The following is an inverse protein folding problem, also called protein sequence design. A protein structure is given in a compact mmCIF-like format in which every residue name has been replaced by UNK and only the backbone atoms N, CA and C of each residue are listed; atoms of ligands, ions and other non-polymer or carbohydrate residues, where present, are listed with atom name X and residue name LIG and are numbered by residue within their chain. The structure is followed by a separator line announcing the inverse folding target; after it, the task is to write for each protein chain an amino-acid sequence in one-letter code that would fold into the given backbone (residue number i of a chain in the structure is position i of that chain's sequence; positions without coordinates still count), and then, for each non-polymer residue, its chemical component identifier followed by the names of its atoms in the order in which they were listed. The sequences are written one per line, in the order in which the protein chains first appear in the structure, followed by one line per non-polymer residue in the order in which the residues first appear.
data_IF_947251961930
#
_entry.id   IF_947251961930
#
_cell.length_a   1.000
_cell.length_b   1.000
_cell.length_c   1.000
_cell.angle_alpha   90.00
_cell.angle_beta   90.00
_cell.angle_gamma   90.00
#
_symmetry.space_group_name_H-M   'P 1'
#
loop_
_entity.id
_entity.type
_entity.pdbx_description
1 polymer ?
#
# COMPACT_ATOMS: atom_id res chain seq x y z
N UNK A 1 -5.40 -27.49 -18.64
CA UNK A 1 -6.14 -27.69 -17.01
C UNK A 1 -7.37 -27.75 -16.27
N UNK A 2 -7.89 -28.67 -15.94
CA UNK A 2 -9.27 -28.54 -15.37
C UNK A 2 -9.64 -26.98 -14.39
N UNK A 3 -10.88 -26.86 -14.57
CA UNK A 3 -11.01 -25.35 -14.00
C UNK A 3 -11.01 -25.01 -12.60
N UNK A 4 -10.94 -26.38 -12.33
CA UNK A 4 -11.51 -25.75 -10.51
C UNK A 4 -9.57 -25.82 -10.42
N UNK A 5 -8.31 -26.38 -10.82
CA UNK A 5 -7.20 -26.05 -10.96
C UNK A 5 -7.32 -24.84 -11.36
N UNK A 6 -7.59 -23.99 -12.66
CA UNK A 6 -7.44 -22.93 -13.38
C UNK A 6 -7.78 -22.35 -12.51
N UNK A 7 -9.01 -22.20 -11.49
CA UNK A 7 -9.65 -21.29 -10.31
C UNK A 7 -8.83 -20.89 -9.30
N UNK A 8 -7.88 -21.94 -8.70
CA UNK A 8 -7.56 -22.10 -7.53
C UNK A 8 -6.07 -21.36 -7.81
N UNK A 9 -5.63 -21.69 -8.92
CA UNK A 9 -4.09 -20.95 -9.36
C UNK A 9 -4.24 -19.35 -9.69
N UNK A 10 -5.41 -19.16 -10.14
CA UNK A 10 -5.76 -17.53 -10.53
C UNK A 10 -6.17 -16.89 -8.91
N UNK A 11 -6.83 -17.63 -7.98
CA UNK A 11 -6.31 -17.28 -7.10
C UNK A 11 -5.38 -17.08 -6.14
N UNK A 12 -3.93 -17.28 -6.26
CA UNK A 12 -2.92 -17.22 -5.94
C UNK A 12 -2.59 -15.92 -5.37
N UNK A 13 -2.54 -15.21 -6.33
CA UNK A 13 -2.19 -13.35 -6.91
C UNK A 13 -3.19 -13.31 -5.85
N UNK A 14 -4.25 -13.11 -5.92
CA UNK A 14 -5.33 -12.29 -5.22
C UNK A 14 -4.68 -12.25 -3.79
N UNK A 15 -4.41 -13.73 -3.14
CA UNK A 15 -4.28 -13.82 -2.12
C UNK A 15 -3.40 -13.58 -1.20
N UNK A 16 -2.16 -13.59 -2.69
CA UNK A 16 -0.68 -13.16 -1.87
C UNK A 16 -0.98 -11.62 -1.86
N UNK A 17 -1.81 -10.63 -3.30
CA UNK A 17 -1.49 -9.43 -2.03
C UNK A 17 -2.32 -9.02 -1.45
N UNK A 18 -3.62 -9.24 -0.76
CA UNK A 18 -4.18 -9.61 0.08
C UNK A 18 -3.41 -10.24 1.08
N UNK A 19 -2.39 -10.89 1.42
CA UNK A 19 -1.65 -11.28 2.56
C UNK A 19 -0.31 -10.04 2.79
N UNK A 20 -0.41 -9.36 1.17
CA UNK A 20 0.90 -8.26 1.42
C UNK A 20 -0.21 -7.47 2.32
N UNK A 21 -1.19 -7.07 2.09
CA UNK A 21 -1.90 -5.87 2.51
C UNK A 21 -2.21 -5.97 4.02
N UNK A 22 -2.84 -7.35 4.72
CA UNK A 22 -3.26 -7.04 5.78
C UNK A 22 -1.54 -7.61 6.86
N UNK A 23 -0.59 -7.64 6.26
CA UNK A 23 0.66 -7.58 6.85
C UNK A 23 0.32 -6.36 8.25
N UNK A 24 0.57 -6.25 9.51
CA UNK A 24 1.22 -5.56 10.87
C UNK A 24 1.71 -4.34 10.21
N UNK A 25 2.83 -4.80 9.67
CA UNK A 25 4.22 -3.99 9.42
C UNK A 25 3.82 -2.98 8.19
N UNK A 26 3.57 -1.88 8.51
CA UNK A 26 3.59 -1.01 7.21
C UNK A 26 4.52 -1.23 6.42
N UNK A 27 4.74 -1.15 4.84
CA UNK A 27 4.77 -1.94 3.64
C UNK A 27 5.62 -0.40 2.84
N UNK A 28 6.60 -0.94 2.14
CA UNK A 28 6.84 -0.01 1.02
C UNK A 28 7.17 -0.76 -0.22
N UNK A 29 6.88 -0.63 -1.11
CA UNK A 29 7.11 -1.34 -2.25
C UNK A 29 8.28 -0.24 -3.07
N UNK A 30 9.32 -0.53 -3.08
CA UNK A 30 10.33 0.07 -4.39
C UNK A 30 10.59 -0.43 -5.30
N UNK A 31 10.08 0.34 -6.43
CA UNK A 31 10.03 -0.17 -7.92
C UNK A 31 11.28 0.54 -8.51
N UNK A 32 12.11 -0.61 -8.74
CA UNK A 32 13.28 -0.02 -9.18
C UNK A 32 13.31 0.03 -10.88
N UNK A 33 12.07 -0.18 -11.54
CA UNK A 33 12.11 -0.33 -12.94
C UNK A 33 10.30 -0.57 -13.34
N UNK A 34 10.02 -0.87 -14.26
CA UNK A 34 9.14 -1.34 -14.74
C UNK A 34 8.28 -2.27 -14.32
N UNK A 35 6.90 -1.94 -13.63
CA UNK A 35 5.77 -2.88 -12.93
C UNK A 35 4.65 -2.96 -13.60
N UNK A 36 5.31 -4.30 -14.18
CA UNK A 36 4.13 -4.47 -14.80
C UNK A 36 2.76 -5.83 -14.55
N UNK A 37 1.81 -5.79 -14.99
CA UNK A 37 1.08 -6.93 -14.25
C UNK A 37 0.92 -6.77 -12.46
N UNK A 38 1.57 -8.14 -12.81
CA UNK A 38 1.67 -8.53 -11.21
C UNK A 38 2.31 -7.87 -10.58
N UNK A 39 3.26 -7.53 -11.05
CA UNK A 39 4.61 -6.47 -10.31
C UNK A 39 3.73 -5.18 -10.15
N UNK A 40 2.67 -4.75 -10.91
CA UNK A 40 1.68 -3.52 -10.67
C UNK A 40 0.69 -4.19 -9.61
N UNK A 41 0.22 -5.47 -9.47
CA UNK A 41 -0.18 -5.63 -8.32
C UNK A 41 -0.02 -5.70 -6.88
N UNK A 42 1.11 -6.21 -6.87
CA UNK A 42 2.08 -6.20 -5.62
C UNK A 42 2.22 -5.12 -5.04
N UNK A 43 3.11 -3.48 -5.79
CA UNK A 43 3.39 -2.54 -5.71
C UNK A 43 1.94 -1.89 -5.43
N UNK A 44 0.62 -1.80 -5.56
CA UNK A 44 -0.69 -1.28 -5.07
C UNK A 44 -1.12 -2.16 -3.74
N UNK A 45 -0.53 -3.33 -3.85
CA UNK A 45 -0.83 -3.84 -1.71
C UNK A 45 -0.13 -3.87 -1.45
N UNK A 46 1.03 -2.76 -1.70
CA UNK A 46 1.81 -2.35 -0.38
C UNK A 46 0.89 -0.97 0.24
N UNK A 47 1.46 -0.68 1.42
CA UNK A 47 1.07 0.71 1.57
C UNK A 47 1.75 2.06 1.03
N UNK A 48 3.16 2.15 0.69
CA UNK A 48 3.44 3.06 -0.04
C UNK A 48 4.39 2.59 -1.01
N UNK A 49 5.04 3.40 -1.93
CA UNK A 49 5.07 3.28 -3.19
C UNK A 49 6.57 4.23 -3.53
N UNK A 50 7.90 4.19 -4.01
CA UNK A 50 8.63 4.84 -3.80
C UNK A 50 9.48 4.11 -5.38
N UNK A 51 9.19 5.47 -6.36
CA UNK A 51 9.17 4.95 -7.97
C UNK A 51 10.68 5.24 -8.20
N UNK A 52 12.10 4.71 -8.69
CA UNK A 52 13.00 5.21 -9.37
C UNK A 52 12.42 5.84 -10.64
N UNK A 53 13.72 7.20 -10.65
CA UNK A 53 13.07 7.80 -12.10
C UNK A 53 13.78 6.78 -13.39
N UNK A 54 12.32 7.12 -14.08
CA UNK A 54 12.54 6.25 -15.50
C UNK A 54 11.78 5.06 -15.11
N UNK A 55 11.23 4.53 -14.19
CA UNK A 55 10.15 3.62 -13.88
C UNK A 55 8.64 4.00 -14.34
N UNK A 56 8.25 3.04 -13.99
CA UNK A 56 6.56 3.15 -14.61
C UNK A 56 5.94 1.67 -14.69
N UNK A 57 4.63 2.46 -14.01
CA UNK A 57 3.46 1.12 -13.84
C UNK A 57 2.83 0.65 -15.50
N UNK A 58 2.11 -0.56 -15.84
CA UNK A 58 1.76 -1.13 -16.52
C UNK A 58 0.82 -2.29 -16.58
N UNK A 59 -0.19 -2.47 -17.16
CA UNK A 59 -1.52 -3.01 -16.74
C UNK A 59 -1.52 -3.53 -18.30
N UNK A 60 -1.08 -4.30 -18.80
CA UNK A 60 -1.33 -5.37 -19.88
C UNK A 60 -2.46 -6.29 -20.23
N UNK A 61 -2.88 -6.68 -19.28
CA UNK A 61 -3.89 -7.75 -19.21
C UNK A 61 -4.80 -7.69 -20.03
N UNK A 62 -5.81 -6.48 -20.82
CA UNK A 62 -6.66 -6.57 -21.59
C UNK A 62 -6.05 -6.63 -22.89
N UNK A 63 -4.88 -6.32 -23.29
CA UNK A 63 -3.81 -6.84 -24.49
C UNK A 63 -3.64 -8.11 -24.72
N UNK A 64 -4.34 -8.82 -23.76
CA UNK A 64 -4.04 -10.19 -23.97
C UNK A 64 -5.42 -11.06 -23.74
N UNK A 65 -6.10 -10.04 -24.10
CA UNK A 65 -7.09 -10.53 -23.65
C UNK A 65 -8.32 -11.29 -22.50
N UNK A 66 -7.30 -10.35 -21.02
CA UNK A 66 -7.69 -11.40 -19.91
C UNK A 66 -8.09 -9.77 -19.18
N UNK A 67 -8.55 -9.75 -18.20
CA UNK A 67 -8.65 -8.64 -16.69
C UNK A 67 -7.90 -8.95 -15.67
N UNK A 68 -7.74 -7.99 -14.38
CA UNK A 68 -7.27 -7.94 -13.63
C UNK A 68 -7.75 -9.21 -12.19
N UNK A 69 -7.31 -9.70 -11.77
CA UNK A 69 -7.19 -10.90 -11.08
C UNK A 69 -7.03 -11.07 -9.69
N UNK A 70 -6.30 -9.93 -8.95
CA UNK A 70 -5.36 -9.97 -8.37
C UNK A 70 -5.94 -8.72 -7.19
N UNK A 71 -7.54 -8.28 -6.97
CA UNK A 71 -7.90 -7.42 -6.68
C UNK A 71 -7.04 -5.64 -6.93
N UNK A 72 -6.54 -6.13 -8.00
CA UNK A 72 -5.48 -4.57 -8.51
C UNK A 72 -6.56 -3.91 -8.92
N UNK A 73 -7.92 -3.31 -9.33
CA UNK A 73 -8.68 -2.64 -9.89
C UNK A 73 -9.46 -2.03 -9.09
N UNK A 74 -9.72 -2.43 -7.87
CA UNK A 74 -10.19 -1.75 -6.64
C UNK A 74 -9.38 -1.21 -5.79
N UNK A 75 -8.01 -1.51 -5.95
CA UNK A 75 -6.69 -1.02 -5.30
C UNK A 75 -6.66 0.34 -6.22
N UNK A 76 -5.98 0.32 -7.14
CA UNK A 76 -5.78 1.48 -7.58
C UNK A 76 -7.05 2.69 -7.76
N UNK A 77 -8.52 1.90 -7.67
CA UNK A 77 -9.49 3.04 -7.93
C UNK A 77 -9.65 3.68 -6.74
N UNK A 78 -9.47 2.82 -5.54
CA UNK A 78 -9.22 3.60 -4.16
C UNK A 78 -7.71 4.97 -3.95
N UNK A 79 -6.44 4.13 -4.79
CA UNK A 79 -5.77 5.37 -4.92
C UNK A 79 -5.64 6.10 -5.57
N UNK A 80 -5.83 6.37 -6.98
CA UNK A 80 -6.15 7.59 -8.11
C UNK A 80 -7.59 7.36 -8.81
N UNK A 81 -8.12 6.80 -7.99
CA UNK A 81 -9.79 7.35 -8.69
C UNK A 81 -10.21 6.08 -9.77
N UNK A 82 -11.73 6.22 -10.02
CA UNK A 82 -12.34 5.46 -11.04
C UNK A 82 -12.02 5.46 -12.73
N UNK A 83 -12.02 6.72 -12.29
CA UNK A 83 -11.19 7.25 -13.87
C UNK A 83 -9.97 6.80 -14.61
N UNK A 84 -9.07 7.52 -13.82
CA UNK A 84 -7.47 6.94 -14.02
C UNK A 84 -6.87 5.14 -14.03
N UNK A 85 -8.04 4.73 -12.58
CA UNK A 85 -8.12 3.22 -12.81
C UNK A 85 -8.19 2.47 -13.84
N UNK A 86 -9.16 3.25 -14.56
CA UNK A 86 -10.32 2.61 -16.04
C UNK A 86 -8.81 3.20 -17.11
N UNK A 87 -8.49 4.16 -16.95
CA UNK A 87 -6.85 4.22 -18.25
C UNK A 87 -6.41 3.44 -17.49
N UNK A 88 -5.46 2.53 -16.69
CA UNK A 88 -5.07 1.70 -16.28
C UNK A 88 -4.51 0.60 -17.05
N UNK A 89 -6.38 -0.08 -16.44
CA UNK A 89 -6.81 -1.34 -16.92
C UNK A 89 -7.57 -1.72 -18.01
N UNK A 90 -8.22 -0.53 -18.51
CA UNK A 90 -9.08 -1.22 -19.54
C UNK A 90 -8.31 -0.39 -20.96
N UNK A 91 -7.35 0.36 -20.67
CA UNK A 91 -6.67 1.24 -21.59
C UNK A 91 -5.50 0.68 -22.03
N UNK A 92 -4.48 0.09 -20.93
CA UNK A 92 -3.17 -0.44 -20.76
C UNK A 92 -2.73 0.97 -20.78
N UNK A 93 -2.71 1.84 -20.26
CA UNK A 93 -2.44 3.10 -20.37
C UNK A 93 -0.57 2.74 -19.27
N UNK A 94 0.55 3.24 -20.30
CA UNK A 94 1.94 3.34 -19.24
C UNK A 94 1.46 4.17 -18.55
N UNK A 95 2.31 4.39 -17.46
CA UNK A 95 2.24 5.55 -16.04
C UNK A 95 3.46 5.90 -15.79
N UNK A 96 3.99 6.74 -16.27
CA UNK A 96 5.72 6.84 -15.91
C UNK A 96 5.66 7.35 -14.14
N UNK A 97 7.01 7.24 -14.06
CA UNK A 97 7.21 7.98 -12.38
C UNK A 97 6.60 9.06 -12.01
N UNK A 98 6.91 9.96 -12.87
CA UNK A 98 6.33 11.55 -12.69
C UNK A 98 4.90 11.47 -12.68
N UNK A 99 4.14 11.05 -13.61
CA UNK A 99 2.81 10.96 -13.54
C UNK A 99 2.15 10.04 -12.47
N UNK A 100 2.97 9.24 -12.25
CA UNK A 100 2.45 8.46 -11.13
C UNK A 100 2.54 9.22 -9.84
N UNK A 101 3.21 10.05 -9.35
CA UNK A 101 3.34 10.64 -8.49
C UNK A 101 2.19 11.83 -8.54
N UNK A 102 2.20 12.67 -9.82
CA UNK A 102 0.87 13.82 -9.85
C UNK A 102 -0.38 12.87 -9.92
N UNK A 103 -0.44 11.80 -9.88
CA UNK A 103 -1.86 10.96 -9.57
C UNK A 103 -1.86 10.76 -7.86
N UNK A 104 -1.05 10.63 -7.27
CA UNK A 104 -0.74 9.97 -6.17
C UNK A 104 -0.54 8.56 -6.09
N UNK A 105 0.24 8.18 -7.47
CA UNK A 105 0.18 6.80 -7.02
C UNK A 105 1.34 6.09 -6.62
N UNK A 106 2.06 7.30 -5.77
CA UNK A 106 3.53 7.02 -5.44
C UNK A 106 3.79 8.37 -4.66
N UNK A 107 4.72 8.04 -3.40
CA UNK A 107 5.01 9.03 -2.64
C UNK A 107 5.83 9.56 -2.89
N UNK A 108 7.02 9.06 -3.73
CA UNK A 108 8.01 9.77 -4.19
C UNK A 108 8.51 8.94 -5.48
N UNK A 109 9.88 9.83 -6.20
CA UNK A 109 10.27 9.84 -7.41
C UNK A 109 12.08 9.83 -6.46
N UNK A 110 13.00 9.10 -7.02
CA UNK A 110 14.35 9.33 -6.76
C UNK A 110 15.39 8.24 -7.96
N UNK A 111 16.06 8.85 -7.86
CA UNK A 111 17.27 8.24 -8.73
C UNK A 111 17.77 7.15 -7.82
N UNK A 112 17.64 7.56 -6.14
CA UNK A 112 18.40 6.06 -5.38
C UNK A 112 16.71 6.16 -4.47
N UNK A 113 15.87 5.24 -5.03
CA UNK A 113 14.48 4.76 -4.35
C UNK A 113 14.66 4.11 -3.35
N UNK A 114 15.55 3.27 -3.10
CA UNK A 114 16.29 2.45 -1.65
C UNK A 114 16.26 3.25 -0.36
N UNK A 115 17.33 4.15 -1.07
CA UNK A 115 17.57 4.92 0.53
C UNK A 115 16.27 6.15 0.58
N UNK A 116 15.70 6.58 -0.29
CA UNK A 116 14.37 6.92 0.84
C UNK A 116 13.29 6.01 0.91
N UNK A 117 13.42 4.90 0.80
CA UNK A 117 12.48 3.55 1.51
C UNK A 117 13.07 3.57 2.48
N UNK A 118 14.43 3.51 3.05
CA UNK A 118 14.89 2.92 4.37
C UNK A 118 14.65 4.55 4.92
N UNK A 119 14.72 5.64 4.20
CA UNK A 119 14.31 6.68 5.33
C UNK A 119 12.92 6.69 6.13
N UNK A 120 12.09 6.44 4.98
CA UNK A 120 10.66 6.10 5.51
C UNK A 120 10.64 5.54 6.35
N UNK A 121 11.08 4.09 6.34
CA UNK A 121 11.44 3.11 7.61
C UNK A 121 11.93 3.48 8.60
N UNK A 122 12.80 3.86 8.57
CA UNK A 122 13.12 4.77 9.98
C UNK A 122 12.46 5.87 10.65
N UNK A 123 12.17 6.16 9.51
CA UNK A 123 10.93 7.38 10.17
C UNK A 123 9.59 6.67 11.24
N UNK A 124 9.24 5.74 10.06
CA UNK A 124 8.25 4.29 10.68
C UNK A 124 8.62 4.24 12.10
N UNK A 125 9.77 3.54 12.16
CA UNK A 125 10.47 2.84 13.52
C UNK A 125 10.76 3.43 14.45
N UNK A 126 10.45 4.98 14.76
CA UNK A 126 10.86 5.84 15.81
C UNK A 126 9.37 6.41 16.04
N UNK A 127 8.32 5.56 15.67
CA UNK A 127 6.85 5.65 16.16
C UNK A 127 5.88 4.22 16.86
N UNK A 128 5.54 4.99 17.77
CA UNK A 128 4.67 3.33 18.61
C UNK A 128 4.53 2.52 17.50
N UNK A 129 4.45 1.26 17.54
CA UNK A 129 4.69 0.10 16.83
C UNK A 129 2.77 -0.06 16.79
N UNK A 130 2.35 0.04 18.17
CA UNK A 130 1.28 -0.62 17.98
C UNK A 130 -0.08 0.58 17.78
N UNK A 131 0.38 1.78 17.88
CA UNK A 131 -0.60 2.75 17.05
C UNK A 131 -0.38 3.50 15.68
N UNK A 132 0.63 2.75 14.96
CA UNK A 132 1.24 2.77 13.51
C UNK A 132 -0.04 1.37 12.88
N UNK A 133 -0.03 0.43 13.65
CA UNK A 133 -0.85 -0.73 13.30
C UNK A 133 -2.31 -0.42 12.86
N UNK A 134 -2.59 0.17 14.50
CA UNK A 134 -4.20 0.66 14.46
C UNK A 134 -4.29 1.56 13.27
N UNK A 135 -3.77 2.61 12.57
CA UNK A 135 -3.31 3.69 11.91
C UNK A 135 -3.99 2.40 10.76
N UNK A 136 -3.01 1.67 10.03
CA UNK A 136 -2.85 1.18 9.11
C UNK A 136 -4.73 0.70 8.89
N UNK A 137 -4.71 -0.12 10.16
CA UNK A 137 -5.41 -1.15 9.92
C UNK A 137 -7.27 0.27 9.98
N UNK A 138 -7.17 0.56 10.62
CA UNK A 138 -8.10 2.32 10.27
C UNK A 138 -8.44 2.23 8.95
N UNK A 139 -7.60 2.92 8.77
CA UNK A 139 -7.54 3.16 6.81
C UNK A 139 -8.21 2.36 5.91
N UNK A 140 -7.45 1.29 6.56
CA UNK A 140 -7.89 -0.08 5.31
C UNK A 140 -9.14 -0.77 5.25
N UNK A 141 -9.73 -0.82 6.50
CA UNK A 141 -11.06 -1.01 7.03
C UNK A 141 -12.28 -0.19 6.72
N UNK A 142 -12.26 1.44 6.76
CA UNK A 142 -12.40 1.97 5.76
C UNK A 142 -12.89 2.31 4.34
N UNK A 143 -11.77 2.04 3.80
CA UNK A 143 -12.18 1.38 2.02
C UNK A 143 -12.63 0.19 1.65
N UNK A 144 -12.22 -0.71 2.86
CA UNK A 144 -13.27 -2.03 2.43
C UNK A 144 -14.60 -1.50 3.00
N UNK A 145 -15.04 -1.78 4.09
CA UNK A 145 -16.58 -1.23 4.99
C UNK A 145 -16.68 0.27 5.50
N UNK A 146 -17.39 1.35 4.42
CA UNK A 146 -17.50 2.48 5.14
C UNK A 146 -18.27 2.63 6.66
N UNK A 147 -18.45 1.58 7.03
CA UNK A 147 -19.40 1.61 8.47
C UNK A 147 -18.85 1.64 9.90
N UNK A 148 -17.01 1.64 9.65
CA UNK A 148 -16.53 1.31 10.73
C UNK A 148 -16.17 2.35 11.96
N UNK A 149 -16.46 3.53 11.98
CA UNK A 149 -16.12 5.18 12.53
C UNK A 149 -15.99 4.62 14.06
N UNK A 150 -16.62 3.41 14.65
CA UNK A 150 -16.65 3.35 15.71
C UNK A 150 -15.59 2.53 16.76
N UNK A 151 -14.83 2.32 15.41
CA UNK A 151 -13.05 1.22 15.95
C UNK A 151 -12.49 1.87 16.30
N UNK A 152 -12.29 3.14 15.69
CA UNK A 152 -11.60 4.42 16.05
C UNK A 152 -11.12 4.70 17.75
N UNK A 153 -12.48 4.78 18.08
CA UNK A 153 -12.52 5.31 19.31
C UNK A 153 -12.38 4.41 20.43
N UNK A 154 -12.55 2.93 20.16
CA UNK A 154 -11.50 1.53 20.92
C UNK A 154 -10.07 1.69 20.54
N UNK A 155 -9.90 2.02 19.61
CA UNK A 155 -8.11 1.90 18.86
C UNK A 155 -7.29 2.69 19.98
N UNK A 156 -8.18 4.13 20.08
CA UNK A 156 -7.23 5.09 21.17
C UNK A 156 -7.30 4.68 22.53
N UNK A 157 -8.55 4.10 22.79
CA UNK A 157 -7.84 3.84 24.64
C UNK A 157 -7.08 2.66 24.41
N UNK A 158 -7.13 1.22 23.54
CA UNK A 158 -5.70 0.58 23.53
C UNK A 158 -4.48 0.97 22.81
N UNK A 159 -4.39 1.81 22.32
CA UNK A 159 -2.64 2.63 21.95
C UNK A 159 -2.48 3.14 23.10
N UNK A 160 -3.47 4.18 24.21
CA UNK A 160 -2.66 4.41 25.05
C UNK A 160 -2.60 3.42 26.34
N UNK A 161 -2.65 2.50 26.25
CA UNK A 161 -2.45 1.46 27.03
C UNK A 161 -0.74 0.82 26.88
N UNK A 162 -0.69 0.73 25.38
CA UNK A 162 0.41 0.26 25.11
C UNK A 162 1.38 0.60 25.42
N UNK A 163 2.49 -0.22 25.69
CA UNK A 163 4.18 0.03 26.31
C UNK A 163 4.67 0.94 25.40
N UNK A 164 4.76 0.55 24.38
CA UNK A 164 5.19 1.55 23.54
C UNK A 164 4.89 2.95 23.55
N UNK A 165 3.42 2.94 23.91
CA UNK A 165 3.17 4.80 23.80
C UNK A 165 3.46 4.92 25.22
N UNK A 166 3.42 4.23 26.32
CA UNK A 166 3.83 4.59 27.55
C UNK A 166 4.99 4.84 27.61
N UNK A 167 6.15 4.23 26.97
CA UNK A 167 7.51 4.77 26.84
C UNK A 167 7.86 5.75 26.37
N UNK A 168 7.11 6.33 25.19
CA UNK A 168 7.19 7.62 24.77
C UNK A 168 6.67 8.73 25.22
N UNK A 169 5.65 8.79 26.34
CA UNK A 169 5.24 9.80 27.22
C UNK A 169 6.03 9.74 28.26
N UNK A 170 7.30 9.17 28.88
CA UNK A 170 8.11 9.13 29.34
C UNK A 170 9.16 9.71 28.73
N UNK A 171 9.13 9.68 27.95
CA UNK A 171 10.28 10.21 27.39
C UNK A 171 10.34 11.79 27.02
N UNK A 172 9.23 12.10 26.46
CA UNK A 172 8.39 13.55 26.59
C UNK A 172 8.65 14.51 27.85
N UNK A 173 8.21 13.87 28.60
CA UNK A 173 8.00 14.14 30.04
C UNK A 173 9.48 14.46 30.43
N UNK A 174 10.37 13.72 30.44
CA UNK A 174 11.98 14.09 30.64
C UNK A 174 12.53 14.85 30.16
N UNK A 175 11.88 15.43 28.76
CA UNK A 175 12.88 16.22 27.88
C UNK A 175 12.26 17.39 28.29
N UNK A 176 11.24 17.77 28.88
CA UNK A 176 10.25 18.43 29.15
C UNK A 176 10.78 19.47 30.52
N UNK A 177 11.34 19.11 31.68
CA UNK A 177 11.72 18.82 32.75
C UNK A 177 13.32 19.58 32.98
N UNK A 178 14.10 18.84 31.71
CA UNK A 178 15.39 19.47 31.81
C UNK A 178 15.40 20.94 30.97
#
# INVERSE_FOLDING_TARGET
IPIEEARRLVRLGADMCDAWERLRALTIAVVNGPAIGGGTSLAVACDFRILRQGAYFYAPEVELGLTYSWNTLPRLGDLVGPARAKLMGALSRKISANLALEWGLCEEVSDDPMAVAMRMACEIKEKPRIAQQMVKESVNRYFQSPNTAYLEQDQILLSLLSDDTQKLHERQRSRITN
#
